data_IF_247595357468
#
_entry.id   IF_247595357468
#
_cell.length_a   1.000
_cell.length_b   1.000
_cell.length_c   1.000
_cell.angle_alpha   90.00
_cell.angle_beta   90.00
_cell.angle_gamma   90.00
#
_symmetry.space_group_name_H-M   'P 1'
#
loop_
_entity.id
_entity.type
_entity.pdbx_description
1 polymer ?
#
# COMPACT_ATOMS: atom_id res chain seq x y z
N UNK A 1 11.20 16.24 -1.69
CA UNK A 1 10.66 14.76 -1.31
C UNK A 1 11.20 14.17 -2.36
N UNK A 2 11.81 12.71 -1.47
CA UNK A 2 11.96 11.65 -2.97
C UNK A 2 10.96 10.29 -3.20
N UNK A 3 10.98 10.42 -4.36
CA UNK A 3 9.79 9.32 -4.48
C UNK A 3 10.11 7.82 -4.02
N UNK A 4 11.37 7.72 -4.22
CA UNK A 4 11.78 6.01 -4.00
C UNK A 4 12.08 6.00 -2.51
N UNK A 5 12.45 7.04 -1.66
CA UNK A 5 12.31 7.09 -0.34
C UNK A 5 11.05 6.97 0.09
N UNK A 6 9.85 7.66 -0.05
CA UNK A 6 8.67 7.82 0.08
C UNK A 6 7.79 5.88 -0.29
N UNK A 7 7.80 5.80 -1.53
CA UNK A 7 7.28 4.36 -2.01
C UNK A 7 8.52 2.90 -0.81
N UNK A 8 9.64 3.09 -0.78
CA UNK A 8 10.12 2.50 0.26
C UNK A 8 9.15 2.87 2.02
N UNK A 9 9.04 3.67 2.43
CA UNK A 9 8.69 3.79 4.01
C UNK A 9 7.30 3.70 3.88
N UNK A 10 6.16 4.10 2.42
CA UNK A 10 4.96 4.19 2.77
C UNK A 10 4.85 2.21 2.31
N UNK A 11 5.46 1.29 1.68
CA UNK A 11 4.78 0.22 1.53
C UNK A 11 5.48 -1.07 3.03
N UNK A 12 6.40 -0.31 3.60
CA UNK A 12 7.03 -0.90 4.92
C UNK A 12 5.87 -0.59 5.74
N UNK A 13 5.18 0.33 5.71
CA UNK A 13 4.22 0.87 6.38
C UNK A 13 2.89 0.02 6.39
N UNK A 14 2.29 0.12 4.96
CA UNK A 14 1.54 -0.80 4.78
C UNK A 14 1.67 -2.37 5.53
N UNK A 15 2.75 -2.92 5.05
CA UNK A 15 3.10 -4.26 5.59
C UNK A 15 2.81 -4.62 6.91
N UNK A 16 3.89 -3.74 7.44
CA UNK A 16 3.75 -3.84 8.96
C UNK A 16 2.19 -3.76 9.17
N UNK A 17 1.31 -2.84 9.12
CA UNK A 17 0.26 -2.28 9.43
C UNK A 17 -0.64 -3.46 9.29
N UNK A 18 -0.87 -4.32 8.12
CA UNK A 18 -1.39 -5.09 7.74
C UNK A 18 -1.32 -6.67 8.37
N UNK A 19 0.19 -6.97 8.11
CA UNK A 19 0.52 -8.16 8.74
C UNK A 19 0.78 -8.53 10.37
N UNK A 20 1.65 -7.39 10.60
CA UNK A 20 2.29 -7.25 12.07
C UNK A 20 0.86 -6.81 12.99
N UNK A 21 0.27 -5.56 12.93
CA UNK A 21 -0.58 -4.82 13.79
C UNK A 21 -2.04 -5.24 13.58
N UNK A 22 -2.43 -5.62 12.80
CA UNK A 22 -3.99 -6.07 11.88
C UNK A 22 -4.20 -7.45 12.04
N UNK A 23 -2.90 -8.36 11.44
CA UNK A 23 -3.02 -9.81 11.46
C UNK A 23 -4.07 -9.62 10.04
N UNK A 24 -3.97 -9.53 9.13
CA UNK A 24 -4.97 -9.49 8.10
C UNK A 24 -4.19 -10.08 7.30
N UNK A 25 -4.75 -11.01 6.05
CA UNK A 25 -4.33 -11.47 4.69
C UNK A 25 -3.92 -10.45 3.59
N UNK A 26 -4.38 -8.93 3.51
CA UNK A 26 -4.29 -8.21 2.13
C UNK A 26 -5.28 -6.92 2.81
N UNK A 27 -5.83 -6.27 1.63
CA UNK A 27 -6.84 -5.23 1.66
C UNK A 27 -7.57 -4.59 0.70
N UNK A 28 -8.35 -4.62 0.81
CA UNK A 28 -9.53 -4.29 -0.01
C UNK A 28 -9.56 -2.33 -0.50
N UNK A 29 -9.40 -2.03 -1.69
CA UNK A 29 -9.28 -0.95 -2.16
C UNK A 29 -10.30 -0.48 -2.93
N UNK A 30 -11.16 0.65 -2.64
CA UNK A 30 -12.58 1.37 -3.85
C UNK A 30 -11.75 1.89 -4.73
N UNK A 31 -11.70 1.65 -6.30
CA UNK A 31 -11.16 2.62 -7.46
C UNK A 31 -11.99 3.22 -7.42
N UNK A 32 -11.61 4.54 -7.91
CA UNK A 32 -12.76 5.94 -8.86
C UNK A 32 -12.14 5.73 -9.84
N UNK A 33 -11.15 5.47 -10.18
CA UNK A 33 -10.35 6.21 -11.45
C UNK A 33 -9.36 7.39 -11.12
N UNK A 34 -9.81 7.96 -9.89
CA UNK A 34 -8.75 9.24 -9.68
C UNK A 34 -7.13 8.56 -9.58
N UNK A 35 -6.05 9.58 -9.40
CA UNK A 35 -5.04 9.15 -9.16
C UNK A 35 -4.89 9.12 -8.27
N UNK A 36 -5.30 9.07 -7.09
CA UNK A 36 -4.89 8.70 -5.70
C UNK A 36 -5.59 7.66 -5.47
N UNK A 37 -6.40 7.12 -6.28
CA UNK A 37 -6.88 5.36 -5.69
C UNK A 37 -6.17 4.36 -6.27
N UNK A 38 -5.47 5.10 -7.73
CA UNK A 38 -4.39 4.51 -8.29
C UNK A 38 -3.15 4.07 -7.98
N UNK A 39 -3.15 5.13 -7.30
CA UNK A 39 -1.33 5.23 -6.51
C UNK A 39 -1.51 4.41 -5.02
N UNK A 40 -2.67 4.99 -4.39
CA UNK A 40 -3.23 3.55 -3.41
C UNK A 40 -2.86 2.12 -3.28
N UNK A 41 -3.52 1.87 -4.86
CA UNK A 41 -3.33 0.31 -5.39
C UNK A 41 -2.08 0.12 -5.57
N UNK A 42 -1.50 0.66 -6.66
CA UNK A 42 -0.44 0.35 -7.26
C UNK A 42 0.67 -0.26 -5.55
N UNK A 43 0.33 0.85 -4.77
CA UNK A 43 1.50 0.26 -3.34
C UNK A 43 0.78 -0.49 -2.55
N UNK A 44 -0.42 -1.09 -2.19
CA UNK A 44 -0.92 -2.18 -1.72
C UNK A 44 -0.14 -3.49 -2.39
N UNK A 45 -0.52 -3.53 -3.83
CA UNK A 45 0.34 -4.70 -4.25
C UNK A 45 1.83 -4.73 -4.80
N UNK A 46 2.19 -3.25 -4.53
CA UNK A 46 3.60 -3.53 -4.32
C UNK A 46 4.08 -4.01 -2.01
N UNK A 47 3.29 -3.75 -1.88
CA UNK A 47 3.38 -4.10 -0.46
C UNK A 47 2.82 -5.58 -0.21
N UNK A 48 2.20 -5.37 -0.20
CA UNK A 48 1.26 -7.26 0.05
C UNK A 48 1.48 -7.95 -0.92
N UNK A 49 1.87 -7.84 -2.60
CA UNK A 49 1.80 -8.89 -3.47
C UNK A 49 0.62 -9.10 -4.20
N UNK A 50 0.59 -9.88 -5.31
CA UNK A 50 -0.87 -10.17 -6.27
C UNK A 50 -1.94 -10.35 -5.03
#
# INVERSE_FOLDING_TARGET
MNPETELTRITDFIRTSIHKTLKRKGAVVGISGGIDSSVVLALCVRALGP
#
